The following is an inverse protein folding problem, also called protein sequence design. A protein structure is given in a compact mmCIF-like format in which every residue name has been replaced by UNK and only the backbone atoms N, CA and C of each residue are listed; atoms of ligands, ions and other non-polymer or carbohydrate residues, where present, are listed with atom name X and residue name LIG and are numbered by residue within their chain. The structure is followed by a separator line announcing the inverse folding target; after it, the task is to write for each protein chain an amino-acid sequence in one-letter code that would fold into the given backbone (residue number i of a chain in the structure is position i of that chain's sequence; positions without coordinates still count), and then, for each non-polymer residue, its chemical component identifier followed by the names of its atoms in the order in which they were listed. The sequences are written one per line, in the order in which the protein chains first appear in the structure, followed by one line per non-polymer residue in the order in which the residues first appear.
data_IF_130520951462
#
_entry.id   IF_130520951462
#
_cell.length_a   1.000
_cell.length_b   1.000
_cell.length_c   1.000
_cell.angle_alpha   90.00
_cell.angle_beta   90.00
_cell.angle_gamma   90.00
#
_symmetry.space_group_name_H-M   'P 1'
#
loop_
_entity.id
_entity.type
_entity.pdbx_description
1 polymer ?
#
# COMPACT_ATOMS: atom_id res chain seq x y z
N UNK A 1 -10.87 -2.43 -16.71
CA UNK A 1 -10.70 -3.81 -16.28
C UNK A 1 -12.12 -3.79 -15.41
N UNK A 2 -12.91 -2.66 -15.00
CA UNK A 2 -14.11 -3.20 -14.26
C UNK A 2 -15.39 -3.46 -15.00
N UNK A 3 -15.37 -2.83 -15.56
CA UNK A 3 -16.28 -2.89 -17.19
C UNK A 3 -16.73 -4.49 -17.55
N UNK A 4 -15.55 -5.24 -17.46
CA UNK A 4 -15.23 -6.83 -17.81
C UNK A 4 -15.22 -7.52 -17.01
N UNK A 5 -15.07 -6.80 -15.69
CA UNK A 5 -15.42 -7.90 -14.46
C UNK A 5 -16.86 -7.48 -13.80
N UNK A 6 -17.72 -6.56 -14.24
CA UNK A 6 -18.86 -6.48 -14.12
C UNK A 6 -19.53 -7.66 -14.99
N UNK A 7 -19.57 -7.13 -16.11
CA UNK A 7 -19.96 -8.03 -17.38
C UNK A 7 -20.01 -9.55 -17.05
N UNK A 8 -18.68 -10.15 -16.90
CA UNK A 8 -18.63 -11.54 -16.41
C UNK A 8 -19.02 -12.22 -15.38
N UNK A 9 -19.07 -10.93 -14.36
CA UNK A 9 -19.82 -11.37 -12.87
C UNK A 9 -21.39 -11.46 -12.97
N UNK A 10 -22.13 -9.99 -13.88
CA UNK A 10 -23.64 -10.77 -13.94
C UNK A 10 -24.33 -11.71 -14.61
N UNK A 11 -22.77 -11.96 -16.35
CA UNK A 11 -23.59 -12.76 -16.82
C UNK A 11 -23.41 -14.62 -15.98
N UNK A 12 -22.53 -14.49 -15.70
CA UNK A 12 -22.19 -15.88 -14.33
C UNK A 12 -23.17 -16.00 -13.65
N UNK A 13 -23.23 -14.99 -13.08
CA UNK A 13 -24.54 -14.81 -11.77
C UNK A 13 -25.98 -15.37 -12.51
N UNK A 14 -26.33 -14.72 -13.68
CA UNK A 14 -27.73 -15.23 -14.28
C UNK A 14 -27.37 -16.58 -14.74
N UNK A 15 -26.88 -16.72 -15.46
CA UNK A 15 -26.89 -17.93 -16.39
C UNK A 15 -26.78 -19.35 -15.28
N UNK A 16 -25.87 -18.96 -13.93
CA UNK A 16 -25.82 -19.69 -13.23
C UNK A 16 -26.98 -20.48 -12.03
N UNK A 17 -27.24 -19.06 -12.12
CA UNK A 17 -28.95 -18.67 -11.10
C UNK A 17 -30.12 -19.49 -12.15
N UNK A 18 -29.64 -19.63 -13.69
CA UNK A 18 -31.01 -20.58 -14.08
C UNK A 18 -30.94 -21.79 -14.60
N UNK A 19 -29.78 -22.07 -14.29
CA UNK A 19 -29.27 -23.81 -14.63
C UNK A 19 -29.72 -24.49 -13.01
N UNK A 20 -30.94 -25.48 -13.91
CA UNK A 20 -31.61 -26.39 -12.37
C UNK A 20 -30.66 -27.59 -12.58
N UNK A 21 -29.92 -27.43 -13.33
CA UNK A 21 -29.07 -28.90 -12.57
C UNK A 21 -27.87 -28.26 -11.30
N UNK A 22 -27.54 -27.27 -11.66
CA UNK A 22 -26.96 -26.85 -10.98
C UNK A 22 -27.69 -26.75 -9.35
N UNK A 23 -28.49 -26.32 -9.79
CA UNK A 23 -29.49 -26.36 -8.48
C UNK A 23 -29.73 -27.12 -7.17
N UNK A 24 -29.78 -28.27 -8.26
CA UNK A 24 -30.55 -29.73 -7.40
C UNK A 24 -29.15 -30.27 -6.82
N UNK A 25 -27.69 -29.55 -7.00
CA UNK A 25 -27.17 -30.09 -6.31
C UNK A 25 -26.74 -29.58 -4.70
N UNK A 26 -25.72 -30.68 -3.78
CA UNK A 26 -26.33 -30.19 -2.26
C UNK A 26 -24.94 -29.20 -2.10
N UNK A 27 -24.82 -28.50 -0.98
CA UNK A 27 -24.19 -27.60 -0.78
C UNK A 27 -22.69 -27.88 -1.15
N UNK A 28 -22.25 -28.95 -0.13
CA UNK A 28 -20.86 -29.51 -0.19
C UNK A 28 -20.54 -29.50 -1.95
N UNK A 29 -21.15 -30.31 -2.68
CA UNK A 29 -20.80 -30.66 -4.18
C UNK A 29 -20.69 -29.72 -4.75
N UNK A 30 -21.58 -28.61 -4.91
CA UNK A 30 -21.37 -26.70 -4.97
C UNK A 30 -20.06 -26.46 -5.01
N UNK A 31 -19.74 -26.55 -3.49
CA UNK A 31 -18.35 -25.76 -3.03
C UNK A 31 -17.23 -26.46 -3.93
N UNK A 32 -16.99 -27.48 -3.59
CA UNK A 32 -16.45 -28.76 -4.16
C UNK A 32 -16.10 -28.69 -5.57
N UNK A 33 -17.26 -28.69 -6.86
CA UNK A 33 -17.19 -27.75 -8.16
C UNK A 33 -16.84 -26.59 -8.12
N UNK A 34 -17.03 -25.81 -7.61
CA UNK A 34 -16.73 -24.10 -7.59
C UNK A 34 -15.31 -24.01 -7.32
N UNK A 35 -14.45 -24.79 -6.58
CA UNK A 35 -13.27 -24.39 -6.05
C UNK A 35 -12.33 -25.21 -7.10
N UNK A 36 -12.56 -26.44 -7.71
CA UNK A 36 -11.84 -27.25 -8.77
C UNK A 36 -11.87 -26.64 -9.95
N UNK A 37 -13.50 -25.97 -10.38
CA UNK A 37 -13.30 -25.30 -11.90
C UNK A 37 -13.07 -24.14 -11.91
N UNK A 38 -12.89 -23.14 -10.66
CA UNK A 38 -12.56 -22.06 -10.81
C UNK A 38 -10.86 -21.87 -10.68
N UNK A 39 -9.92 -23.15 -10.11
CA UNK A 39 -8.86 -22.99 -10.44
C UNK A 39 -8.31 -23.12 -12.06
N UNK A 40 -9.24 -24.32 -11.97
CA UNK A 40 -8.56 -24.67 -13.72
C UNK A 40 -9.06 -23.27 -14.60
N UNK A 41 -10.13 -22.76 -14.62
CA UNK A 41 -10.19 -21.73 -15.29
C UNK A 41 -9.40 -20.63 -14.97
N UNK A 42 -8.84 -20.82 -14.23
CA UNK A 42 -7.45 -19.36 -13.38
C UNK A 42 -6.48 -20.07 -14.02
N UNK A 43 -5.84 -21.33 -14.47
CA UNK A 43 -4.75 -21.58 -14.15
C UNK A 43 -4.92 -21.25 -16.18
N UNK A 44 -6.19 -21.74 -16.54
CA UNK A 44 -6.32 -21.66 -18.42
C UNK A 44 -6.54 -20.08 -18.77
N UNK A 45 -6.88 -19.20 -18.02
CA UNK A 45 -6.47 -17.64 -18.11
C UNK A 45 -4.72 -17.22 -18.19
N UNK A 46 -4.24 -17.97 -16.88
CA UNK A 46 -2.91 -17.65 -16.70
C UNK A 46 -1.66 -17.92 -17.99
N UNK A 47 -2.61 -19.33 -18.42
CA UNK A 47 -1.23 -20.09 -19.54
C UNK A 47 -1.50 -19.18 -21.27
N UNK A 48 -2.49 -17.82 -21.18
CA UNK A 48 -3.28 -17.72 -22.58
C UNK A 48 -2.55 -16.20 -22.48
N UNK A 49 -1.99 -15.67 -21.16
CA UNK A 49 -1.68 -14.39 -21.18
C UNK A 49 -0.66 -13.73 -21.80
N UNK A 50 -0.53 -12.42 -22.67
CA UNK A 50 0.07 -11.70 -23.18
C UNK A 50 0.60 -10.92 -22.05
N UNK A 51 2.12 -10.99 -22.56
CA UNK A 51 3.18 -10.35 -21.82
C UNK A 51 2.88 -8.69 -21.94
N UNK A 52 2.87 -7.37 -20.98
CA UNK A 52 2.46 -6.41 -21.56
C UNK A 52 3.86 -5.71 -22.18
N UNK A 53 3.19 -5.18 -23.70
CA UNK A 53 4.30 -3.91 -23.76
C UNK A 53 4.17 -3.10 -23.67
N UNK A 54 5.12 -2.20 -23.42
CA UNK A 54 5.23 -0.78 -23.24
C UNK A 54 4.20 0.15 -24.85
N UNK A 55 3.60 -0.23 -25.41
CA UNK A 55 2.31 0.30 -26.23
C UNK A 55 1.31 -0.09 -25.74
N UNK A 56 0.84 -1.55 -25.16
CA UNK A 56 -0.24 -1.79 -24.59
C UNK A 56 -0.36 -1.05 -22.94
N UNK A 57 0.83 -0.99 -22.35
CA UNK A 57 1.05 0.12 -20.88
C UNK A 57 0.06 1.37 -21.22
N UNK A 58 0.73 2.42 -22.38
CA UNK A 58 0.31 3.47 -22.98
C UNK A 58 -1.49 3.33 -22.89
N UNK A 59 -2.07 2.38 -24.16
CA UNK A 59 -3.19 2.54 -24.22
C UNK A 59 -3.89 2.37 -23.18
N UNK A 60 -3.55 1.48 -21.95
CA UNK A 60 -4.21 1.81 -20.82
C UNK A 60 -4.21 2.63 -20.16
N UNK A 61 -2.91 3.40 -19.79
CA UNK A 61 -3.08 4.96 -18.91
C UNK A 61 -3.66 5.45 -20.05
N UNK A 62 -4.27 5.89 -21.30
CA UNK A 62 -4.81 6.73 -22.62
C UNK A 62 -5.99 6.57 -22.15
N UNK A 63 -6.50 5.01 -22.12
CA UNK A 63 -8.04 4.78 -21.61
C UNK A 63 -8.72 4.83 -20.32
N UNK A 64 -7.78 5.05 -19.53
CA UNK A 64 -8.22 5.06 -17.85
C UNK A 64 -8.10 6.47 -17.51
N UNK A 65 -7.43 6.99 -17.99
CA UNK A 65 -7.56 9.13 -17.75
C UNK A 65 -7.65 9.65 -19.03
N UNK A 66 -8.92 10.81 -18.89
CA UNK A 66 -8.92 11.77 -19.58
C UNK A 66 -8.15 13.03 -20.03
N UNK A 67 -7.86 13.31 -18.96
CA UNK A 67 -6.79 14.78 -18.54
C UNK A 67 -5.63 14.35 -19.55
N UNK A 68 -4.84 15.06 -20.16
CA UNK A 68 -3.32 15.07 -21.56
C UNK A 68 -2.30 15.26 -20.53
N UNK A 69 -2.94 16.34 -19.28
CA UNK A 69 -1.60 16.44 -18.35
C UNK A 69 -1.13 15.56 -17.50
N UNK A 70 -2.42 14.75 -16.81
CA UNK A 70 -1.93 14.04 -15.94
C UNK A 70 -1.33 12.51 -16.59
N UNK A 71 -2.30 12.15 -17.68
CA UNK A 71 -1.56 10.68 -18.29
C UNK A 71 0.12 11.08 -18.40
N UNK A 72 0.36 12.44 -18.65
CA UNK A 72 2.01 12.50 -19.17
C UNK A 72 2.45 12.55 -17.62
N UNK A 73 1.93 12.83 -16.40
CA UNK A 73 2.75 12.83 -15.43
C UNK A 73 2.60 11.69 -14.73
N UNK A 74 1.50 11.04 -14.78
CA UNK A 74 1.39 9.52 -14.42
C UNK A 74 2.74 8.27 -15.59
N UNK A 75 2.43 8.32 -16.80
CA UNK A 75 3.33 8.25 -17.47
C UNK A 75 5.43 8.01 -17.12
N UNK A 76 5.61 9.72 -16.79
CA UNK A 76 6.74 10.02 -16.08
C UNK A 76 7.04 9.19 -15.23
N UNK A 77 6.00 8.99 -13.84
CA UNK A 77 6.08 8.32 -12.90
C UNK A 77 6.30 6.91 -12.64
N UNK A 78 5.95 5.99 -13.76
CA UNK A 78 6.04 5.14 -14.07
C UNK A 78 7.25 4.49 -14.58
N UNK A 79 7.71 5.61 -15.82
CA UNK A 79 9.35 5.46 -16.38
C UNK A 79 9.98 5.74 -14.94
N UNK A 80 10.19 6.93 -14.02
CA UNK A 80 11.28 7.24 -13.36
C UNK A 80 10.95 6.20 -11.83
N UNK A 81 9.80 5.61 -11.69
CA UNK A 81 9.69 4.33 -10.41
C UNK A 81 10.01 2.95 -11.11
N UNK A 82 10.05 2.47 -12.17
CA UNK A 82 9.55 1.12 -12.99
C UNK A 82 8.67 0.91 -12.61
N UNK A 83 7.88 -0.57 -13.63
CA UNK A 83 6.62 -1.30 -13.37
C UNK A 83 5.97 -1.58 -12.06
N UNK A 84 7.21 -2.10 -11.11
CA UNK A 84 7.19 -2.31 -9.85
C UNK A 84 7.06 -1.38 -8.35
N UNK A 85 7.75 -0.27 -9.20
CA UNK A 85 7.94 0.69 -8.04
C UNK A 85 6.67 1.46 -7.70
N UNK A 86 7.06 1.98 -6.30
CA UNK A 86 5.87 2.46 -5.80
C UNK A 86 5.65 4.40 -5.91
N UNK A 87 4.12 4.54 -6.51
CA UNK A 87 4.06 5.95 -6.88
C UNK A 87 3.18 6.13 -5.59
N UNK A 88 3.59 7.16 -4.88
CA UNK A 88 2.62 7.88 -3.97
C UNK A 88 2.23 9.80 -4.39
N UNK A 89 0.58 9.65 -4.27
CA UNK A 89 0.27 10.75 -5.03
C UNK A 89 -0.02 11.90 -3.53
N UNK A 90 0.21 12.83 -3.53
CA UNK A 90 0.29 14.33 -2.63
C UNK A 90 -0.22 15.18 -2.88
N UNK A 91 -0.55 15.78 -2.27
CA UNK A 91 -1.35 17.49 -2.82
C UNK A 91 0.04 18.56 -2.34
N UNK A 92 -0.21 19.05 -3.13
CA UNK A 92 0.67 20.09 -4.14
C UNK A 92 -0.16 21.75 -3.87
N UNK A 93 0.57 22.79 -3.67
CA UNK A 93 0.23 24.04 -3.64
C UNK A 93 0.76 25.19 -4.82
N UNK A 94 0.98 23.96 -6.03
CA UNK A 94 1.82 24.29 -7.35
C UNK A 94 -0.18 24.34 -8.02
N UNK A 95 0.00 24.69 -8.70
CA UNK A 95 -0.85 25.06 -10.35
C UNK A 95 -1.06 24.19 -11.28
N UNK A 96 0.21 23.01 -11.36
CA UNK A 96 0.20 22.11 -12.49
C UNK A 96 0.57 20.00 -11.84
N UNK A 97 0.47 19.48 -12.28
CA UNK A 97 0.72 18.36 -11.48
C UNK A 97 2.42 18.32 -11.98
N UNK A 98 3.28 17.67 -10.96
CA UNK A 98 4.72 17.59 -10.88
C UNK A 98 5.11 16.51 -10.76
N UNK A 99 6.27 15.81 -11.22
CA UNK A 99 6.60 14.56 -10.80
C UNK A 99 7.90 14.51 -10.10
N UNK A 100 8.28 13.28 -8.66
CA UNK A 100 9.33 13.90 -8.07
C UNK A 100 9.74 12.62 -7.29
N UNK A 101 11.68 12.54 -7.85
CA UNK A 101 11.79 11.27 -7.05
C UNK A 101 12.50 11.46 -5.37
N UNK A 102 11.35 10.91 -4.84
CA UNK A 102 11.95 11.04 -3.29
C UNK A 102 13.15 9.67 -2.86
N UNK A 103 14.28 9.93 -2.63
CA UNK A 103 15.06 9.21 -2.17
C UNK A 103 15.38 9.17 -0.48
N UNK A 104 15.00 8.45 -0.23
CA UNK A 104 14.77 8.13 1.27
C UNK A 104 13.49 7.15 2.02
N UNK A 105 13.77 6.75 3.19
CA UNK A 105 12.58 6.40 3.98
C UNK A 105 11.48 7.37 4.69
N UNK A 106 10.19 7.44 4.47
CA UNK A 106 9.25 8.48 4.87
C UNK A 106 7.99 7.50 5.64
N UNK A 107 8.06 8.24 6.86
CA UNK A 107 7.37 7.95 8.19
C UNK A 107 6.80 9.29 9.04
N UNK A 108 4.85 8.72 8.43
CA UNK A 108 3.93 9.51 8.90
C UNK A 108 3.69 9.63 10.42
N UNK A 109 4.39 10.36 10.70
CA UNK A 109 4.64 10.76 12.22
C UNK A 109 4.08 12.38 12.50
N UNK A 110 4.14 12.28 14.30
CA UNK A 110 3.27 13.34 14.55
C UNK A 110 4.60 14.07 14.86
N UNK A 111 4.46 15.97 14.50
CA UNK A 111 5.49 16.89 14.35
C UNK A 111 4.83 17.92 15.14
N UNK A 112 5.86 18.24 16.00
CA UNK A 112 5.83 20.04 17.04
C UNK A 112 6.49 21.07 16.15
N UNK A 113 5.10 21.14 15.61
CA UNK A 113 5.50 22.85 14.57
C UNK A 113 6.46 24.03 15.64
N UNK A 114 6.38 24.15 16.72
CA UNK A 114 7.52 24.96 17.12
C UNK A 114 9.11 24.80 17.22
N UNK A 115 9.68 23.05 16.96
CA UNK A 115 10.28 22.93 16.56
C UNK A 115 11.06 22.97 15.07
N UNK A 116 9.98 23.23 14.65
CA UNK A 116 10.70 23.34 12.94
C UNK A 116 11.32 24.80 12.71
N UNK A 117 12.39 24.88 11.81
CA UNK A 117 12.83 25.93 11.35
C UNK A 117 11.91 27.21 10.49
N UNK A 118 12.59 28.11 10.28
CA UNK A 118 11.69 29.60 9.57
C UNK A 118 10.96 29.04 8.12
N UNK A 119 11.76 28.09 7.87
CA UNK A 119 10.97 27.63 6.43
C UNK A 119 10.31 25.97 6.95
N UNK A 120 9.70 26.11 8.11
CA UNK A 120 8.59 24.76 8.09
C UNK A 120 9.09 23.24 8.02
N UNK A 121 10.32 23.63 7.72
CA UNK A 121 11.38 22.50 7.91
C UNK A 121 12.87 22.26 9.13
N UNK A 122 13.33 20.74 9.31
CA UNK A 122 14.18 20.89 10.12
C UNK A 122 15.21 19.97 8.86
N UNK A 123 16.16 19.90 9.13
CA UNK A 123 16.84 19.19 8.36
C UNK A 123 18.40 18.82 9.03
N UNK A 124 18.95 18.00 8.94
CA UNK A 124 20.25 17.73 9.55
C UNK A 124 21.22 16.75 9.35
N UNK A 125 22.25 16.53 8.69
CA UNK A 125 23.30 15.63 8.71
C UNK A 125 23.62 14.98 9.69
N UNK A 126 24.12 13.81 10.06
CA UNK A 126 24.52 12.96 11.05
C UNK A 126 23.81 13.06 12.16
N UNK A 127 22.54 12.27 12.36
CA UNK A 127 21.51 12.36 13.28
C UNK A 127 21.97 11.41 13.90
N UNK A 128 21.45 11.70 15.32
CA UNK A 128 21.24 9.93 16.19
C UNK A 128 19.49 9.87 16.18
N UNK A 129 19.78 8.93 17.01
CA UNK A 129 18.40 8.68 16.78
C UNK A 129 18.20 7.70 18.37
N UNK A 130 17.05 7.98 19.23
CA UNK A 130 16.58 7.40 20.77
C UNK A 130 14.92 7.40 20.24
N UNK A 131 14.87 5.90 20.38
CA UNK A 131 13.46 5.74 20.31
C UNK A 131 13.14 4.78 21.51
N UNK A 132 11.78 5.44 22.29
CA UNK A 132 11.68 5.17 23.49
C UNK A 132 9.58 4.51 23.64
N UNK A 133 9.31 3.14 23.07
CA UNK A 133 7.94 2.72 23.56
C UNK A 133 7.70 2.99 24.91
N UNK A 134 7.44 4.12 24.84
CA UNK A 134 6.03 4.86 26.43
C UNK A 134 6.49 6.44 25.96
N UNK A 135 5.62 6.83 27.26
CA UNK A 135 5.61 8.56 27.21
C UNK A 135 6.94 8.63 28.28
N UNK A 136 7.38 9.97 27.19
CA UNK A 136 8.56 10.60 28.61
C UNK A 136 7.98 11.66 29.07
N UNK A 137 7.59 11.50 30.90
CA UNK A 137 7.14 12.44 31.83
C UNK A 137 7.99 13.30 32.26
N UNK A 138 9.23 12.87 32.62
CA UNK A 138 10.27 14.12 33.39
C UNK A 138 11.59 13.66 32.69
N UNK A 139 12.29 15.14 32.94
CA UNK A 139 13.57 15.49 31.96
C UNK A 139 14.47 14.16 32.58
N UNK A 140 14.55 14.19 33.61
CA UNK A 140 15.53 12.99 34.44
C UNK A 140 15.65 11.78 33.82
N UNK A 141 14.31 11.41 33.07
CA UNK A 141 14.63 10.48 32.67
C UNK A 141 15.66 10.21 31.43
N UNK A 142 15.79 11.27 30.40
CA UNK A 142 16.54 11.48 29.41
C UNK A 142 17.88 12.49 29.65
N UNK A 143 18.00 12.95 30.77
CA UNK A 143 19.19 14.25 31.13
C UNK A 143 20.75 13.60 30.43
N UNK A 144 20.97 12.49 30.97
CA UNK A 144 22.39 11.66 30.36
C UNK A 144 22.35 11.95 29.17
N UNK A 145 21.56 11.45 28.13
CA UNK A 145 21.46 11.30 26.42
C UNK A 145 20.98 12.94 26.08
N UNK A 146 20.57 14.09 26.82
CA UNK A 146 20.59 15.30 26.72
C UNK A 146 22.11 15.88 27.02
N UNK A 147 23.08 15.52 28.05
CA UNK A 147 24.27 16.03 28.32
C UNK A 147 25.02 15.86 27.11
N UNK A 148 25.00 14.50 27.27
CA UNK A 148 25.79 13.87 25.90
C UNK A 148 25.60 14.31 24.37
N UNK A 149 24.49 14.87 24.03
CA UNK A 149 24.40 15.59 22.95
C UNK A 149 24.37 16.89 23.24
N UNK A 150 24.48 17.61 24.09
CA UNK A 150 24.55 19.02 24.60
C UNK A 150 26.47 19.04 24.13
N UNK A 151 27.32 17.86 24.63
CA UNK A 151 29.09 18.20 24.47
C UNK A 151 29.47 17.72 23.25
N UNK A 152 28.60 16.65 22.60
CA UNK A 152 29.24 16.21 21.13
C UNK A 152 28.47 17.16 20.11
N UNK A 153 27.64 17.76 20.28
CA UNK A 153 26.62 18.65 19.11
C UNK A 153 26.32 17.95 18.28
N UNK A 154 26.05 16.72 18.20
CA UNK A 154 25.70 15.75 17.21
C UNK A 154 23.90 15.98 17.67
N UNK A 155 23.16 16.56 16.32
CA UNK A 155 21.90 16.68 16.41
C UNK A 155 21.09 15.03 16.88
N UNK A 156 20.12 15.05 17.38
CA UNK A 156 19.30 13.88 18.34
C UNK A 156 17.60 14.30 17.94
N UNK A 157 17.39 12.92 17.31
CA UNK A 157 16.18 12.85 17.10
C UNK A 157 15.50 11.92 18.36
N UNK A 158 14.57 12.29 19.24
CA UNK A 158 13.58 11.60 20.37
C UNK A 158 12.38 11.11 19.50
N UNK A 159 12.21 9.80 19.50
CA UNK A 159 10.73 9.16 19.47
C UNK A 159 10.21 8.91 19.92
N UNK A 160 9.17 8.85 20.39
CA UNK A 160 8.59 8.18 21.69
C UNK A 160 6.78 8.51 21.29
N UNK A 161 6.05 7.26 22.18
CA UNK A 161 4.41 7.83 22.49
C UNK A 161 3.90 8.63 22.30
N UNK A 162 5.04 9.77 23.73
CA UNK A 162 4.14 10.53 23.78
C UNK A 162 5.42 11.72 24.71
N UNK A 163 5.18 12.96 25.26
CA UNK A 163 6.39 13.98 25.44
C UNK A 163 5.29 14.61 26.84
N UNK A 164 5.73 14.81 28.18
CA UNK A 164 5.37 15.95 28.88
C UNK A 164 5.39 17.15 28.49
N UNK A 165 5.01 18.12 28.68
CA UNK A 165 4.69 19.50 28.36
C UNK A 165 6.42 20.05 29.08
N UNK A 166 6.48 19.50 30.23
CA UNK A 166 8.17 19.91 31.02
C UNK A 166 9.10 19.47 29.85
N UNK A 167 8.81 18.28 29.33
CA UNK A 167 9.97 17.90 28.78
C UNK A 167 10.56 19.09 27.33
N UNK A 168 9.05 19.18 26.61
CA UNK A 168 8.76 20.09 25.40
C UNK A 168 9.14 21.31 25.49
N UNK A 169 9.07 21.78 26.55
CA UNK A 169 8.96 23.07 27.16
C UNK A 169 10.70 23.71 27.51
N UNK A 170 11.49 22.22 28.29
CA UNK A 170 12.87 22.04 28.23
C UNK A 170 13.88 22.08 27.14
N UNK A 171 13.49 21.03 26.67
CA UNK A 171 13.95 20.71 24.67
C UNK A 171 13.63 22.31 24.22
N UNK A 172 13.06 23.05 23.83
CA UNK A 172 12.88 23.86 23.15
C UNK A 172 13.37 25.51 23.65
N UNK A 173 13.52 25.62 24.77
CA UNK A 173 13.95 26.59 25.55
C UNK A 173 15.55 26.27 25.43
N UNK A 174 16.15 25.10 25.00
CA UNK A 174 17.63 24.65 24.93
C UNK A 174 18.11 24.59 23.75
N UNK A 175 17.17 24.58 22.69
CA UNK A 175 16.80 24.67 21.46
C UNK A 175 17.43 26.18 21.04
N UNK A 176 16.33 26.76 21.08
CA UNK A 176 16.53 28.11 21.00
C UNK A 176 17.29 29.23 21.15
N UNK A 177 18.43 28.67 22.62
CA UNK A 177 19.72 29.08 22.75
C UNK A 177 20.49 28.54 22.06
N UNK A 178 20.19 27.46 21.54
CA UNK A 178 21.29 26.66 20.68
C UNK A 178 22.28 25.79 21.52
N UNK A 179 21.97 25.74 22.44
CA UNK A 179 22.63 24.70 23.48
C UNK A 179 22.42 23.15 22.58
N UNK A 180 20.96 22.74 22.49
CA UNK A 180 20.71 21.34 22.02
C UNK A 180 20.39 21.59 20.61
N UNK A 181 20.10 20.75 20.04
CA UNK A 181 19.78 20.20 18.47
C UNK A 181 18.93 19.16 18.45
N UNK A 182 17.92 18.96 19.21
CA UNK A 182 16.74 18.12 19.42
C UNK A 182 15.44 17.89 19.01
N UNK A 183 15.28 16.98 17.74
CA UNK A 183 13.48 17.02 17.77
C UNK A 183 13.15 16.09 17.93
N UNK A 184 11.79 16.31 18.81
CA UNK A 184 10.95 15.51 19.59
C UNK A 184 9.55 15.11 18.09
N UNK A 185 9.80 13.76 17.98
CA UNK A 185 8.84 13.14 17.44
C UNK A 185 7.75 12.20 17.96
N UNK A 186 6.61 12.43 17.90
CA UNK A 186 5.71 11.69 18.43
C UNK A 186 5.03 10.59 17.75
N UNK A 187 4.66 9.50 18.01
CA UNK A 187 4.74 8.50 17.13
C UNK A 187 3.63 7.65 17.58
N UNK A 188 2.54 8.11 18.86
CA UNK A 188 1.41 7.69 19.50
C UNK A 188 1.50 6.17 20.22
N UNK A 189 0.33 5.43 20.35
CA UNK A 189 -0.25 4.53 21.63
C UNK A 189 -0.69 3.31 21.05
N UNK A 190 -0.99 3.46 20.13
CA UNK A 190 -1.49 2.49 19.18
C UNK A 190 -0.27 1.46 19.16
N UNK A 191 -1.34 -0.15 18.14
CA UNK A 191 -0.44 -0.80 17.61
C UNK A 191 0.22 -0.12 15.94
N UNK A 192 -0.62 0.58 16.08
CA UNK A 192 0.17 1.07 14.15
C UNK A 192 1.85 2.17 14.71
N UNK A 193 1.46 2.78 15.76
CA UNK A 193 2.61 3.16 16.25
C UNK A 193 3.61 2.26 16.82
N UNK A 194 3.33 1.51 17.44
CA UNK A 194 4.65 0.50 17.64
C UNK A 194 5.52 -0.26 16.51
N UNK A 195 4.42 -0.35 15.40
CA UNK A 195 4.76 -0.90 14.27
C UNK A 195 6.08 0.11 13.59
N UNK A 196 5.57 1.32 13.91
CA UNK A 196 5.72 2.73 13.36
C UNK A 196 7.34 2.80 13.70
N UNK A 197 7.86 2.72 15.29
CA UNK A 197 8.97 2.67 15.91
C UNK A 197 9.36 1.22 15.65
N UNK A 198 9.60 -0.04 15.48
CA UNK A 198 9.99 -1.07 15.53
C UNK A 198 10.49 -0.64 13.77
N UNK A 199 9.53 -0.29 12.51
CA UNK A 199 9.88 0.14 11.29
C UNK A 199 11.01 1.25 10.96
N UNK A 200 10.76 2.48 11.87
CA UNK A 200 11.96 3.25 12.18
C UNK A 200 13.31 2.99 12.52
N UNK A 201 13.20 1.97 13.62
CA UNK A 201 14.68 1.32 14.57
C UNK A 201 15.22 0.57 13.64
N UNK A 202 14.48 -0.20 12.18
CA UNK A 202 14.83 -1.05 11.13
C UNK A 202 15.78 -0.25 10.30
N UNK A 203 14.94 0.96 10.55
CA UNK A 203 16.24 1.79 8.89
C UNK A 203 16.87 2.67 9.81
N UNK A 204 17.00 3.30 10.88
CA UNK A 204 17.91 3.27 11.48
C UNK A 204 19.18 3.08 12.44
N UNK A 205 19.02 1.80 12.37
CA UNK A 205 19.44 0.39 13.40
C UNK A 205 19.37 1.05 15.02
N UNK A 206 18.22 1.47 15.53
CA UNK A 206 18.09 2.10 16.65
C UNK A 206 17.25 1.18 17.22
N UNK A 207 18.02 0.27 18.59
CA UNK A 207 17.34 0.20 19.27
C UNK A 207 15.99 0.53 20.18
N UNK A 208 14.44 -0.04 20.07
CA UNK A 208 14.11 0.88 20.66
C UNK A 208 13.92 0.70 22.14
N UNK A 209 13.77 1.22 23.10
CA UNK A 209 13.88 1.26 24.37
C UNK A 209 12.41 1.15 25.17
N UNK A 210 11.83 -0.32 25.69
CA UNK A 210 11.06 -0.64 26.21
C UNK A 210 10.62 -1.29 27.23
N UNK A 211 9.83 -0.93 27.89
CA UNK A 211 9.49 -1.36 29.13
C UNK A 211 9.12 -2.52 29.55
N UNK A 212 7.91 -3.00 28.41
CA UNK A 212 8.00 -4.36 27.95
C UNK A 212 9.03 -5.23 27.92
N UNK A 213 9.78 -4.48 27.46
CA UNK A 213 11.30 -5.82 27.34
C UNK A 213 11.91 -5.70 28.73
N UNK A 214 11.65 -4.94 29.52
CA UNK A 214 12.29 -4.62 30.99
C UNK A 214 13.60 -3.78 31.05
N UNK A 215 13.42 -2.47 29.74
CA UNK A 215 14.67 -1.74 29.44
C UNK A 215 14.10 -0.80 30.68
N UNK A 216 14.94 0.19 30.95
CA UNK A 216 14.97 1.31 31.45
C UNK A 216 15.45 2.97 30.69
N UNK A 217 14.86 3.44 30.67
CA UNK A 217 15.03 4.78 29.76
C UNK A 217 16.27 5.73 30.60
N UNK A 218 16.00 5.31 31.49
CA UNK A 218 17.71 5.99 32.69
C UNK A 218 18.86 5.40 32.32
N UNK A 219 18.75 4.21 32.52
CA UNK A 219 20.01 3.17 31.25
C UNK A 219 19.97 3.74 30.03
N UNK A 220 19.65 4.25 29.15
CA UNK A 220 20.29 4.06 27.36
C UNK A 220 21.50 4.43 27.52
N UNK A 221 22.49 4.28 26.78
CA UNK A 221 23.42 4.63 26.42
C UNK A 221 23.53 5.43 25.28
N UNK A 222 23.90 6.71 24.91
CA UNK A 222 23.99 7.60 24.41
C UNK A 222 25.16 7.24 23.08
N UNK A 223 26.22 6.39 23.66
CA UNK A 223 27.20 5.88 22.74
C UNK A 223 26.86 4.98 21.82
N UNK A 224 25.82 4.21 22.20
CA UNK A 224 24.75 3.23 21.62
C UNK A 224 23.83 3.50 20.51
N UNK A 225 23.74 4.83 20.39
CA UNK A 225 22.72 5.09 19.29
C UNK A 225 23.88 5.45 18.15
N UNK A 226 23.23 4.80 17.22
CA UNK A 226 23.40 4.89 15.50
C UNK A 226 23.73 5.97 15.00
N UNK A 227 24.45 6.81 14.31
CA UNK A 227 24.10 7.66 13.54
C UNK A 227 23.51 7.80 12.24
N UNK A 228 22.92 8.58 12.03
CA UNK A 228 22.33 8.03 10.48
C UNK A 228 22.61 9.54 9.50
N UNK A 229 22.57 9.11 8.23
CA UNK A 229 23.03 10.05 7.29
C UNK A 229 22.35 11.41 6.85
N UNK A 230 21.25 11.48 6.98
CA UNK A 230 20.48 12.53 6.80
C UNK A 230 18.56 12.13 7.47
N UNK A 231 18.55 13.60 7.73
CA UNK A 231 16.87 13.24 8.17
C UNK A 231 16.36 14.68 7.96
N UNK A 232 15.09 14.61 7.76
CA UNK A 232 14.38 15.84 7.10
C UNK A 232 12.82 15.58 8.10
N UNK A 233 12.58 16.84 8.87
CA UNK A 233 11.09 16.71 9.15
C UNK A 233 10.35 17.76 9.06
N UNK A 234 9.36 17.74 8.23
CA UNK A 234 8.14 18.69 8.15
C UNK A 234 6.87 18.60 8.31
N UNK A 235 5.82 19.29 8.08
CA UNK A 235 4.68 19.31 8.62
C UNK A 235 3.76 17.58 7.80
N UNK A 236 4.61 17.14 7.07
CA UNK A 236 3.82 15.93 6.39
C UNK A 236 4.98 14.58 7.16
N UNK A 237 5.55 15.13 8.30
CA UNK A 237 6.43 13.88 8.39
C UNK A 237 8.12 13.87 8.64
N UNK A 238 8.73 12.45 8.71
CA UNK A 238 9.62 11.97 8.31
C UNK A 238 10.34 11.85 7.73
N UNK A 239 11.44 12.07 7.22
CA UNK A 239 12.82 11.38 5.82
C UNK A 239 13.65 11.11 6.57
N UNK A 240 13.91 10.07 6.50
CA UNK A 240 15.44 9.53 6.75
C UNK A 240 16.13 9.37 5.36
N UNK A 241 17.76 9.30 5.32
CA UNK A 241 18.18 8.85 4.28
C UNK A 241 19.47 8.19 5.05
N UNK A 242 19.46 6.95 4.84
CA UNK A 242 20.41 6.14 5.48
C UNK A 242 20.61 4.87 4.38
N UNK A 243 22.14 4.35 4.22
CA UNK A 243 22.37 3.29 3.42
C UNK A 243 22.85 2.03 3.96
N UNK A 244 22.89 2.21 5.47
CA UNK A 244 23.82 0.77 6.05
C UNK A 244 23.35 -0.09 6.45
N UNK A 245 21.63 0.21 6.55
CA UNK A 245 20.55 -1.26 7.02
C UNK A 245 19.77 -1.88 5.65
N UNK A 246 20.46 -1.25 4.86
CA UNK A 246 19.13 -1.82 3.42
C UNK A 246 18.85 -3.31 3.22
N UNK A 247 19.80 -3.99 4.14
CA UNK A 247 19.69 -5.39 3.79
C UNK A 247 18.76 -5.80 5.00
N UNK A 248 18.85 -5.36 6.25
CA UNK A 248 17.87 -5.18 6.70
C UNK A 248 16.42 -4.78 6.79
N UNK A 249 16.37 -4.02 6.24
CA UNK A 249 15.54 -2.87 5.98
C UNK A 249 14.41 -4.25 4.80
N UNK A 250 15.41 -4.97 3.48
CA UNK A 250 14.80 -5.85 2.75
C UNK A 250 14.31 -7.04 3.35
N UNK A 251 14.89 -7.60 4.43
CA UNK A 251 14.65 -8.62 5.08
C UNK A 251 13.60 -8.40 5.78
N UNK A 252 13.29 -7.11 6.50
CA UNK A 252 11.46 -6.51 7.30
C UNK A 252 10.74 -6.54 5.98
N UNK A 253 10.75 -6.67 4.91
CA UNK A 253 10.29 -5.70 4.09
C UNK A 253 9.34 -7.68 3.34
N UNK A 254 10.69 -8.47 3.30
CA UNK A 254 10.35 -9.79 2.82
C UNK A 254 9.56 -10.95 3.86
N UNK A 255 9.54 -10.15 5.44
CA UNK A 255 8.66 -10.74 6.41
C UNK A 255 7.62 -10.54 6.71
N UNK A 256 7.15 -8.71 6.23
CA UNK A 256 5.94 -8.42 6.15
C UNK A 256 5.37 -8.59 4.95
N UNK A 257 5.84 -9.00 3.68
CA UNK A 257 5.17 -9.87 2.57
C UNK A 257 4.44 -10.64 3.01
N UNK A 258 5.75 -12.05 3.34
CA UNK A 258 5.03 -13.73 3.84
C UNK A 258 4.26 -13.73 4.91
N UNK A 259 3.71 -12.94 6.25
CA UNK A 259 2.59 -12.25 6.94
C UNK A 259 1.74 -11.68 6.23
N UNK A 260 2.05 -10.88 5.08
CA UNK A 260 0.65 -10.62 4.46
C UNK A 260 -0.02 -11.82 3.71
N UNK A 261 0.56 -12.91 2.89
CA UNK A 261 -0.04 -13.82 2.64
C UNK A 261 -0.13 -14.93 3.16
N UNK A 262 -0.01 -14.79 4.64
CA UNK A 262 -0.69 -15.87 5.24
C UNK A 262 -1.56 -15.21 6.19
N UNK A 263 -2.03 -14.36 6.09
CA UNK A 263 -3.22 -13.50 6.95
C UNK A 263 -4.11 -12.84 5.79
N UNK A 264 -4.18 -13.01 4.56
CA UNK A 264 -4.92 -12.37 3.50
C UNK A 264 -6.31 -12.14 4.13
N UNK A 265 -7.00 -13.03 4.52
CA UNK A 265 -8.36 -13.47 4.64
C UNK A 265 -8.80 -12.06 5.69
N UNK A 266 -8.14 -11.20 6.01
CA UNK A 266 -8.38 -9.92 7.19
C UNK A 266 -8.18 -8.48 6.30
N UNK A 267 -9.10 -7.79 5.67
CA UNK A 267 -8.92 -7.49 4.29
C UNK A 267 -7.92 -5.78 5.54
N UNK A 268 -8.22 -5.82 6.57
CA UNK A 268 -8.12 -4.41 7.54
C UNK A 268 -6.61 -5.05 7.97
N UNK A 269 -5.82 -5.78 8.51
CA UNK A 269 -4.62 -6.42 8.42
C UNK A 269 -3.97 -6.38 7.09
N UNK A 270 -4.14 -6.83 5.99
CA UNK A 270 -3.69 -6.68 5.01
C UNK A 270 -3.40 -5.07 4.49
N UNK A 271 -4.38 -3.77 4.80
CA UNK A 271 -3.71 -2.36 4.60
C UNK A 271 -2.83 -2.12 5.23
N UNK A 272 -2.71 -2.41 6.56
CA UNK A 272 -1.69 -2.26 7.12
C UNK A 272 -0.41 -2.57 6.77
N UNK A 273 -0.38 -3.82 6.85
CA UNK A 273 0.70 -4.37 5.61
C UNK A 273 1.55 -3.63 4.76
N UNK A 274 0.27 -3.01 3.72
CA UNK A 274 0.93 -2.30 2.79
C UNK A 274 1.85 -0.99 2.60
N UNK A 275 0.52 -0.54 4.13
CA UNK A 275 1.51 0.85 4.38
C UNK A 275 2.66 0.71 4.69
N UNK A 276 3.00 -0.06 5.77
CA UNK A 276 4.45 -0.32 6.50
C UNK A 276 5.46 -0.89 5.38
N UNK A 277 5.08 -1.51 4.04
CA UNK A 277 5.93 -2.12 3.15
C UNK A 277 6.26 -0.50 2.13
N UNK A 278 5.14 0.25 2.37
CA UNK A 278 5.12 1.32 1.76
C UNK A 278 6.11 2.49 2.27
N UNK A 279 6.30 2.59 3.68
CA UNK A 279 7.15 3.23 4.50
C UNK A 279 8.55 2.93 4.68
N UNK A 280 8.95 1.99 4.24
CA UNK A 280 10.22 0.98 4.06
C UNK A 280 10.79 0.86 2.62
N UNK A 281 10.20 1.69 1.67
CA UNK A 281 10.50 1.62 0.47
C UNK A 281 11.36 2.96 0.21
N UNK A 282 12.75 2.89 -0.09
CA UNK A 282 13.57 3.79 0.15
C UNK A 282 13.77 4.83 -1.07
N UNK A 283 13.10 4.14 -2.45
CA UNK A 283 12.73 4.79 -3.78
C UNK A 283 11.35 5.12 -3.86
N UNK A 284 10.84 6.24 -4.26
CA UNK A 284 9.72 6.54 -3.81
C UNK A 284 9.72 7.88 -5.25
N UNK A 285 8.94 7.54 -6.01
CA UNK A 285 8.03 8.48 -6.96
C UNK A 285 6.67 9.07 -6.44
N UNK A 286 7.17 10.58 -6.35
CA UNK A 286 5.63 11.49 -5.34
C UNK A 286 5.27 12.40 -6.88
N UNK A 287 3.88 11.87 -7.24
CA UNK A 287 3.02 12.62 -8.29
C UNK A 287 2.22 13.43 -7.16
N UNK A 288 2.50 14.95 -7.79
CA UNK A 288 1.67 15.95 -6.61
C UNK A 288 0.87 16.35 -7.69
N UNK A 289 -0.21 16.62 -6.76
CA UNK A 289 -1.33 16.94 -7.54
C UNK A 289 -1.48 18.47 -7.77
N UNK A 290 -2.17 19.25 -8.44
CA UNK A 290 -2.21 20.18 -8.30
C UNK A 290 -3.32 20.94 -7.20
N UNK A 291 -3.11 22.53 -7.10
CA UNK A 291 -3.58 23.03 -6.17
C UNK A 291 -5.24 22.86 -6.19
N UNK A 292 -6.24 22.06 -5.93
CA UNK A 292 -7.68 22.46 -6.58
C UNK A 292 -8.11 21.81 -5.37
N UNK A 293 -10.07 21.62 -5.48
CA UNK A 293 -10.54 21.46 -4.44
C UNK A 293 -10.31 20.19 -3.93
N UNK A 294 -10.74 19.95 -2.68
CA UNK A 294 -10.30 18.65 -2.34
C UNK A 294 -11.09 18.01 -2.34
N UNK A 295 -12.68 17.68 -2.73
CA UNK A 295 -12.99 17.40 -3.40
C UNK A 295 -12.85 16.39 -4.50
N UNK A 296 -12.00 17.29 -5.39
CA UNK A 296 -11.43 17.52 -6.96
C UNK A 296 -10.32 16.57 -6.69
N UNK A 297 -9.30 16.45 -5.77
CA UNK A 297 -8.30 16.05 -5.01
C UNK A 297 -8.59 14.25 -5.20
N UNK A 298 -9.96 14.31 -4.67
CA UNK A 298 -10.09 12.86 -3.68
C UNK A 298 -10.45 12.20 -5.41
N UNK A 299 -11.38 13.36 -6.04
CA UNK A 299 -11.53 12.38 -7.04
C UNK A 299 -10.31 11.70 -8.23
N UNK A 300 -9.35 12.92 -8.14
CA UNK A 300 -8.28 12.26 -9.08
C UNK A 300 -7.42 11.28 -8.54
N UNK A 301 -7.22 11.35 -6.39
CA UNK A 301 -6.70 10.65 -6.18
C UNK A 301 -6.68 9.02 -6.80
N UNK A 302 -8.67 9.12 -6.84
CA UNK A 302 -8.93 8.06 -7.11
C UNK A 302 -8.80 7.18 -8.54
N UNK A 303 -9.02 8.01 -8.98
CA UNK A 303 -8.90 7.90 -10.38
C UNK A 303 -7.43 6.87 -10.90
N UNK A 304 -6.01 8.11 -10.22
CA UNK A 304 -4.80 7.28 -10.64
C UNK A 304 -4.85 6.13 -9.61
N UNK A 305 -5.19 5.56 -8.70
CA UNK A 305 -5.02 4.82 -7.57
C UNK A 305 -6.12 3.71 -8.67
N UNK A 306 -6.91 3.85 -9.29
CA UNK A 306 -7.49 2.69 -10.04
C UNK A 306 -6.56 2.42 -11.35
N UNK A 307 -5.71 3.78 -11.71
CA UNK A 307 -4.85 3.44 -13.16
C UNK A 307 -3.39 2.23 -12.14
N UNK A 308 -3.08 3.02 -12.00
CA UNK A 308 -1.64 1.71 -10.95
C UNK A 308 -1.87 0.79 -10.56
N UNK A 309 -2.91 0.78 -10.06
CA UNK A 309 -3.70 -1.06 -9.75
C UNK A 309 -4.04 -1.50 -11.04
N UNK A 310 -4.22 -1.14 -11.78
CA UNK A 310 -5.16 -1.53 -13.50
C UNK A 310 -3.11 -1.90 -14.26
N UNK A 311 -2.11 -1.26 -14.05
CA UNK A 311 -0.93 -1.42 -14.26
C UNK A 311 0.05 -2.52 -13.50
N UNK A 312 -0.42 -2.42 -12.24
CA UNK A 312 0.21 -3.49 -11.20
C UNK A 312 -0.28 -4.73 -11.54
N UNK A 313 -1.37 -5.28 -12.08
CA UNK A 313 -2.30 -6.06 -12.43
C UNK A 313 -1.90 -6.46 -13.41
N UNK A 314 -1.48 -5.82 -14.64
CA UNK A 314 -0.80 -5.94 -15.81
C UNK A 314 0.11 -6.65 -16.26
N UNK A 315 1.24 -5.86 -15.10
CA UNK A 315 2.58 -6.76 -14.63
C UNK A 315 2.87 -7.65 -14.63
N UNK A 316 1.68 -8.03 -13.60
CA UNK A 316 1.93 -9.28 -12.64
C UNK A 316 0.88 -10.64 -13.55
N UNK A 317 0.47 -10.22 -14.35
CA UNK A 317 -0.99 -11.46 -14.73
C UNK A 317 -0.85 -11.59 -16.30
N UNK A 318 -0.31 -9.79 -17.15
CA UNK A 318 -0.49 -9.73 -18.44
C UNK A 318 -2.13 -9.15 -18.83
N UNK A 319 -2.34 -9.23 -20.21
CA UNK A 319 -3.54 -8.73 -20.74
C UNK A 319 -4.09 -10.31 -21.52
N UNK A 320 -5.26 -10.11 -21.86
CA UNK A 320 -6.08 -10.81 -22.75
C UNK A 320 -6.44 -9.66 -23.91
N UNK A 321 -7.11 -10.20 -25.12
CA UNK A 321 -8.02 -9.42 -25.87
C UNK A 321 -9.02 -10.26 -26.21
N UNK A 322 -9.98 -9.52 -26.77
CA UNK A 322 -11.57 -10.57 -26.93
C UNK A 322 -10.97 -11.64 -27.52
N UNK A 323 -9.85 -11.45 -28.87
CA UNK A 323 -9.81 -13.13 -29.82
C UNK A 323 -9.77 -14.01 -28.09
N UNK A 324 -8.51 -14.46 -27.67
CA UNK A 324 -8.11 -14.67 -27.07
C UNK A 324 -9.31 -15.43 -25.64
N UNK A 325 -9.91 -14.35 -25.85
CA UNK A 325 -11.55 -14.53 -24.62
C UNK A 325 -12.20 -16.27 -24.98
N UNK A 326 -12.25 -16.50 -26.17
CA UNK A 326 -13.17 -17.23 -27.06
C UNK A 326 -12.82 -18.67 -27.11
N UNK A 327 -10.96 -18.32 -27.06
CA UNK A 327 -10.03 -19.71 -26.72
C UNK A 327 -10.48 -19.85 -25.60
N UNK A 328 -10.20 -19.33 -24.27
CA UNK A 328 -10.71 -19.37 -22.82
C UNK A 328 -11.96 -20.82 -22.43
N UNK A 329 -12.36 -21.10 -23.22
CA UNK A 329 -13.55 -22.16 -22.99
C UNK A 329 -12.91 -23.53 -22.29
N UNK A 330 -13.32 -24.02 -21.66
CA UNK A 330 -12.64 -25.13 -20.81
C UNK A 330 -13.49 -26.36 -21.02
N UNK A 331 -13.16 -27.52 -21.54
CA UNK A 331 -13.42 -28.62 -22.25
C UNK A 331 -13.88 -28.99 -20.81
N UNK A 332 -15.26 -30.00 -20.97
CA UNK A 332 -15.44 -31.18 -19.89
C UNK A 332 -16.02 -32.83 -20.80
N UNK A 333 -15.61 -33.55 -20.28
CA UNK A 333 -15.70 -35.14 -20.56
C UNK A 333 -17.33 -34.91 -20.34
N UNK A 334 -17.78 -35.10 -19.26
CA UNK A 334 -18.92 -35.12 -18.76
C UNK A 334 -19.98 -33.29 -18.80
N UNK A 335 -21.06 -33.60 -18.88
CA UNK A 335 -22.08 -32.57 -18.92
C UNK A 335 -21.89 -31.84 -17.12
N UNK A 336 -20.91 -30.99 -17.11
CA UNK A 336 -20.86 -30.31 -16.06
C UNK A 336 -21.39 -29.24 -16.49
N UNK A 337 -22.24 -28.69 -15.38
CA UNK A 337 -23.82 -27.48 -15.43
C UNK A 337 -22.53 -25.82 -14.73
N UNK A 338 -21.38 -26.04 -13.85
CA UNK A 338 -20.82 -25.23 -13.76
C UNK A 338 -19.66 -24.53 -15.17
N UNK A 339 -19.16 -25.14 -15.78
CA UNK A 339 -17.96 -25.11 -16.50
C UNK A 339 -18.93 -24.59 -18.07
N UNK A 340 -20.21 -25.11 -18.64
CA UNK A 340 -21.55 -24.62 -19.10
C UNK A 340 -21.56 -23.25 -18.98
N UNK A 341 -21.68 -22.91 -17.59
CA UNK A 341 -22.14 -21.53 -17.57
C UNK A 341 -21.03 -20.46 -17.79
N UNK A 342 -19.48 -20.68 -17.01
CA UNK A 342 -18.33 -20.32 -17.12
C UNK A 342 -18.50 -20.20 -18.88
N UNK A 343 -18.96 -20.70 -19.38
CA UNK A 343 -18.49 -20.97 -21.28
C UNK A 343 -19.49 -20.07 -21.92
N UNK A 344 -20.97 -20.08 -21.06
CA UNK A 344 -21.69 -19.33 -21.71
C UNK A 344 -21.35 -17.65 -21.56
N UNK A 345 -20.96 -17.15 -20.16
CA UNK A 345 -20.67 -15.94 -19.62
C UNK A 345 -19.52 -15.55 -20.17
N UNK A 346 -18.33 -16.51 -20.82
CA UNK A 346 -17.31 -16.01 -21.78
C UNK A 346 -17.96 -15.61 -23.01
N UNK A 347 -18.77 -16.50 -23.59
CA UNK A 347 -19.41 -15.69 -24.84
C UNK A 347 -19.96 -14.91 -24.62
N UNK A 348 -21.26 -14.95 -23.89
CA UNK A 348 -21.89 -13.46 -23.90
C UNK A 348 -20.93 -11.73 -23.57
N UNK A 349 -19.93 -12.35 -22.97
CA UNK A 349 -18.75 -11.25 -22.56
C UNK A 349 -18.19 -10.99 -23.72
N UNK A 350 -17.78 -12.01 -24.39
CA UNK A 350 -16.95 -11.42 -25.89
C UNK A 350 -18.12 -11.06 -26.77
N UNK A 351 -18.88 -11.04 -27.10
CA UNK A 351 -20.16 -11.02 -27.80
C UNK A 351 -20.24 -9.12 -27.65
N UNK A 352 -20.84 -8.81 -25.91
CA UNK A 352 -20.54 -7.57 -25.83
C UNK A 352 -19.18 -6.37 -26.22
N UNK A 353 -18.57 -7.28 -26.19
CA UNK A 353 -17.46 -6.31 -26.02
C UNK A 353 -16.87 -5.30 -27.23
N UNK A 354 -16.61 -4.94 -27.70
CA UNK A 354 -15.96 -3.82 -29.11
C UNK A 354 -14.93 -4.95 -29.52
N UNK A 355 -14.51 -4.62 -30.85
CA UNK A 355 -13.47 -5.51 -31.32
C UNK A 355 -12.15 -4.80 -30.99
N UNK A 356 -10.95 -5.45 -30.86
CA UNK A 356 -9.59 -5.38 -30.45
C UNK A 356 -9.83 -4.89 -28.95
N UNK A 357 -10.67 -4.74 -28.17
CA UNK A 357 -10.74 -4.72 -26.63
C UNK A 357 -9.59 -5.56 -26.10
N UNK A 358 -8.88 -4.50 -25.35
CA UNK A 358 -7.37 -5.18 -24.57
C UNK A 358 -8.38 -5.19 -23.04
N UNK A 359 -8.00 -5.89 -22.04
CA UNK A 359 -8.58 -5.82 -20.54
C UNK A 359 -7.15 -6.63 -20.06
N UNK A 360 -6.84 -6.40 -18.70
CA UNK A 360 -6.42 -7.62 -17.49
C UNK A 360 -6.70 -8.33 -17.08
N UNK A 361 -5.88 -9.81 -17.36
CA UNK A 361 -6.31 -10.80 -18.12
C UNK A 361 -6.65 -11.58 -16.59
N UNK A 362 -6.54 -10.84 -15.37
CA UNK A 362 -7.49 -11.46 -14.22
C UNK A 362 -8.72 -10.49 -14.07
N UNK A 363 -9.26 -9.85 -14.50
CA UNK A 363 -10.63 -8.95 -14.68
C UNK A 363 -12.23 -9.97 -14.70
N UNK A 364 -11.29 -10.92 -15.83
CA UNK A 364 -12.46 -11.90 -16.35
C UNK A 364 -12.86 -12.82 -14.81
N UNK A 365 -11.15 -13.33 -14.39
CA UNK A 365 -11.47 -14.78 -13.71
C UNK A 365 -11.76 -13.83 -12.36
N UNK A 366 -11.67 -13.12 -11.74
CA UNK A 366 -11.83 -12.16 -10.43
C UNK A 366 -13.81 -11.94 -10.86
N UNK A 367 -13.71 -11.54 -11.58
CA UNK A 367 -15.47 -11.48 -12.44
C UNK A 367 -16.48 -12.82 -11.86
N UNK A 368 -15.87 -13.65 -12.54
CA UNK A 368 -16.11 -15.38 -12.46
C UNK A 368 -15.92 -15.30 -10.96
N UNK A 369 -15.43 -15.77 -10.24
CA UNK A 369 -15.07 -15.66 -9.32
C UNK A 369 -15.82 -15.29 -7.86
N UNK A 370 -15.79 -13.72 -7.47
CA UNK A 370 -16.46 -12.89 -7.08
C UNK A 370 -18.62 -13.38 -7.19
N UNK A 371 -18.59 -13.88 -8.82
CA UNK A 371 -19.95 -14.28 -8.89
C UNK A 371 -20.24 -15.04 -8.33
N UNK A 372 -19.34 -16.43 -8.93
CA UNK A 372 -19.84 -17.78 -7.97
C UNK A 372 -19.57 -17.71 -5.86
N UNK A 373 -18.55 -17.23 -5.45
CA UNK A 373 -18.98 -17.06 -4.51
C UNK A 373 -19.96 -16.30 -3.82
N UNK A 374 -20.58 -15.18 -4.51
CA UNK A 374 -21.74 -14.56 -4.18
C UNK A 374 -22.77 -15.64 -4.09
N UNK A 375 -23.42 -16.29 -5.03
CA UNK A 375 -24.09 -17.17 -5.97
C UNK A 375 -24.18 -18.49 -4.51
N UNK A 376 -22.89 -18.64 -4.52
CA UNK A 376 -22.81 -20.35 -3.09
C UNK A 376 -23.46 -19.44 -1.85
N UNK A 377 -23.03 -18.27 -1.35
CA UNK A 377 -23.21 -17.74 0.18
C UNK A 377 -24.61 -17.92 -0.24
N UNK A 378 -25.70 -17.23 -1.47
CA UNK A 378 -26.45 -16.96 -1.46
C UNK A 378 -27.42 -18.57 -1.54
N UNK A 379 -27.05 -19.40 -2.21
CA UNK A 379 -27.88 -20.46 -1.78
C UNK A 379 -27.60 -21.35 -0.40
N UNK A 380 -26.56 -21.20 0.30
CA UNK A 380 -25.65 -21.67 1.16
C UNK A 380 -26.95 -21.17 2.35
N UNK A 381 -27.40 -19.77 2.46
CA UNK A 381 -27.79 -19.03 3.48
C UNK A 381 -29.66 -19.89 3.58
N UNK A 382 -29.47 -20.07 4.69
CA UNK A 382 -30.98 -20.71 4.94
C UNK A 382 -32.24 -19.58 5.15
N UNK A 383 -31.81 -18.46 4.49
CA UNK A 383 -32.82 -17.47 4.23
C UNK A 383 -33.45 -17.10 3.02
N UNK A 384 -34.50 -17.42 2.79
CA UNK A 384 -35.44 -16.79 1.72
C UNK A 384 -35.71 -15.41 1.61
N UNK A 385 -34.83 -14.38 0.52
CA UNK A 385 -35.55 -13.45 0.53
C UNK A 385 -36.50 -13.37 -0.51
N UNK A 386 -37.57 -13.18 -0.38
CA UNK A 386 -38.94 -12.98 -1.34
C UNK A 386 -38.37 -11.59 -1.66
N UNK A 387 -37.80 -11.40 -2.63
CA UNK A 387 -37.99 -10.30 -3.72
C UNK A 387 -39.61 -9.93 -4.27
N UNK A 388 -40.21 -9.16 -3.18
CA UNK A 388 -41.65 -8.71 -4.04
C UNK A 388 -41.09 -7.71 -4.95
#
# INVERSE_FOLDING_TARGET
SSYVSILASIAFTEILLRNEDFLNKNEYQLMEHYQERGERFYNNISSKCKLLTQEVLEEFILASVQDDKLKTSINESIKLSGLEGIIQVENSHNENYSVEAKNGYKFPVKIFKPFLGPFGTWNQVDVKFFLVDGILEKVSEIDKILNKSFQTKIPLVIAAQGFSEEILGTLKINNDAKKLNVFPIVVGNDLESLNLLNDISVVTGSRVISTLNGDMVIFADYDDLPLVDYVMCNENGLLIKHSKNEAEVSQQINTLVKRKLKQSNIVDIGVLFDKRITNLLSHTISLNLPDVSETENEALRTKIDVCLRTVKSLVSHGYLDKDDLKELKLTSHEKDPFVESINKAIEFVSEQMPNKTKFPALSVALGIHFAGKTVLQFLTSNGVVVLT
#
